data_IF_546970015053
#
_entry.id   IF_546970015053
#
_cell.length_a   1.000
_cell.length_b   1.000
_cell.length_c   1.000
_cell.angle_alpha   90.00
_cell.angle_beta   90.00
_cell.angle_gamma   90.00
#
_symmetry.space_group_name_H-M   'P 1'
#
loop_
_entity.id
_entity.type
_entity.pdbx_description
1 polymer ?
#
# COMPACT_ATOMS: atom_id res chain seq x y z
N UNK A 1 -14.68 9.81 -18.73
CA UNK A 1 -13.22 10.11 -18.54
C UNK A 1 -12.66 9.37 -17.09
N UNK A 2 -11.87 9.07 -17.19
CA UNK A 2 -11.08 8.16 -15.77
C UNK A 2 -9.66 9.32 -15.46
N UNK A 3 -10.13 9.40 -14.24
CA UNK A 3 -8.78 10.34 -13.75
C UNK A 3 -7.60 9.61 -13.57
N UNK A 4 -6.02 9.79 -13.18
CA UNK A 4 -5.29 9.03 -12.86
C UNK A 4 -5.18 8.61 -11.30
N UNK A 5 -4.57 7.52 -11.40
CA UNK A 5 -4.38 6.91 -10.37
C UNK A 5 -3.39 7.91 -9.81
N UNK A 6 -3.09 7.90 -8.12
CA UNK A 6 -2.34 8.72 -7.94
C UNK A 6 -1.16 7.78 -6.86
N UNK A 7 0.08 7.98 -7.28
CA UNK A 7 1.06 6.97 -6.20
C UNK A 7 2.33 8.42 -5.46
N UNK A 8 1.95 8.11 -4.60
CA UNK A 8 3.45 8.73 -3.82
C UNK A 8 4.47 8.00 -3.54
N UNK A 9 5.86 8.64 -4.16
CA UNK A 9 6.55 7.88 -4.59
C UNK A 9 8.07 8.55 -3.22
N UNK A 10 7.99 8.09 -2.17
CA UNK A 10 8.49 8.42 -0.86
C UNK A 10 9.97 7.90 -0.92
N UNK A 11 11.20 8.42 -2.07
CA UNK A 11 12.65 8.04 -2.14
C UNK A 11 13.61 8.63 -2.36
N UNK A 12 14.88 8.88 -1.66
CA UNK A 12 15.44 10.02 -1.02
C UNK A 12 16.88 10.46 -2.36
N UNK A 13 16.71 8.76 -3.40
CA UNK A 13 17.48 8.97 -4.61
C UNK A 13 17.08 9.49 -5.88
N UNK A 14 17.23 10.94 -6.32
CA UNK A 14 16.36 11.34 -7.28
C UNK A 14 16.65 10.71 -8.66
N UNK A 15 18.02 10.00 -8.82
CA UNK A 15 17.88 9.17 -10.02
C UNK A 15 16.90 8.24 -9.73
N UNK A 16 16.95 7.06 -8.52
CA UNK A 16 15.55 6.40 -8.50
C UNK A 16 14.10 6.71 -8.74
N UNK A 17 13.90 8.34 -7.61
CA UNK A 17 12.63 8.38 -8.18
C UNK A 17 12.19 9.20 -9.26
N UNK A 18 13.08 9.62 -10.25
CA UNK A 18 12.79 9.96 -11.07
C UNK A 18 12.85 8.81 -12.66
N UNK A 19 13.29 8.02 -12.31
CA UNK A 19 13.22 6.73 -13.17
C UNK A 19 12.22 5.75 -12.91
N UNK A 20 11.13 5.98 -11.35
CA UNK A 20 9.72 5.73 -11.33
C UNK A 20 8.99 6.33 -11.49
N UNK A 21 8.82 7.84 -11.06
CA UNK A 21 7.96 8.53 -11.85
C UNK A 21 7.92 8.51 -13.23
N UNK A 22 8.91 8.78 -14.06
CA UNK A 22 8.64 8.48 -15.65
C UNK A 22 7.83 7.38 -15.95
N UNK A 23 8.28 6.05 -15.34
CA UNK A 23 7.19 4.97 -15.88
C UNK A 23 5.90 4.83 -15.00
N UNK A 24 5.73 5.63 -13.89
CA UNK A 24 4.66 5.81 -13.82
C UNK A 24 3.77 6.77 -14.72
N UNK A 25 4.45 7.60 -15.23
CA UNK A 25 3.99 8.45 -16.28
C UNK A 25 3.14 8.23 -16.86
N UNK A 26 4.55 7.39 -17.47
CA UNK A 26 3.99 6.76 -19.43
C UNK A 26 3.01 5.53 -18.89
N UNK A 27 2.64 5.05 -17.69
CA UNK A 27 1.66 4.16 -17.72
C UNK A 27 0.79 4.34 -17.10
N UNK A 28 -0.06 6.02 -17.34
CA UNK A 28 -1.25 6.48 -16.98
C UNK A 28 -1.22 6.65 -15.07
N UNK A 29 -0.23 6.49 -14.79
CA UNK A 29 -0.48 7.13 -13.08
C UNK A 29 -0.06 8.69 -13.14
N UNK A 30 -0.25 8.76 -11.90
CA UNK A 30 0.00 10.82 -11.56
C UNK A 30 0.69 10.64 -10.28
N UNK A 31 2.45 10.50 -10.54
CA UNK A 31 3.29 10.26 -9.28
C UNK A 31 3.75 11.89 -8.91
N UNK A 32 3.98 11.49 -7.15
CA UNK A 32 3.89 12.62 -6.96
C UNK A 32 5.24 12.34 -5.74
N UNK A 33 6.71 13.18 -6.04
CA UNK A 33 7.70 12.59 -5.50
C UNK A 33 8.01 13.44 -4.01
N UNK A 34 8.44 12.29 -3.34
CA UNK A 34 8.98 13.20 -1.84
C UNK A 34 10.68 12.19 -1.47
N UNK A 35 10.65 13.61 -1.39
CA UNK A 35 12.33 12.83 -0.64
C UNK A 35 12.89 12.54 0.72
N UNK A 36 12.10 12.38 1.21
CA UNK A 36 12.40 12.25 2.82
C UNK A 36 10.79 11.64 3.66
N UNK A 37 11.02 11.17 4.30
CA UNK A 37 9.73 10.57 5.08
C UNK A 37 9.05 11.99 5.50
N UNK A 38 9.10 12.58 6.32
CA UNK A 38 8.47 13.95 6.47
C UNK A 38 8.02 14.59 5.60
N UNK A 39 8.35 15.03 4.39
CA UNK A 39 7.76 15.35 3.29
C UNK A 39 6.72 14.37 2.57
N UNK A 40 7.09 13.08 2.69
CA UNK A 40 5.61 11.84 2.22
C UNK A 40 4.50 12.09 3.57
N UNK A 41 4.87 12.23 4.29
CA UNK A 41 3.95 12.03 5.35
C UNK A 41 2.61 13.39 5.21
N UNK A 42 3.93 14.35 4.68
CA UNK A 42 2.81 15.79 4.52
C UNK A 42 2.01 15.44 3.36
N UNK A 43 2.43 15.01 2.21
CA UNK A 43 2.11 14.62 1.03
C UNK A 43 1.07 13.99 0.50
N UNK A 44 1.45 13.37 1.60
CA UNK A 44 0.31 11.80 1.69
C UNK A 44 -1.22 12.81 2.45
N UNK A 45 -0.77 13.54 3.26
CA UNK A 45 -2.20 14.24 3.55
C UNK A 45 -2.36 15.22 2.93
N UNK A 46 -2.08 15.75 2.18
CA UNK A 46 -2.28 16.75 1.15
C UNK A 46 -3.12 16.40 -0.15
N UNK A 47 -2.66 15.34 -0.63
CA UNK A 47 -2.83 14.45 -1.79
C UNK A 47 -3.79 13.62 -1.58
N UNK A 48 -3.96 12.75 -0.83
CA UNK A 48 -4.79 11.28 -0.88
C UNK A 48 -3.97 10.58 -1.62
N UNK A 49 -3.14 9.94 -1.58
CA UNK A 49 -3.10 8.85 -3.37
C UNK A 49 -3.51 7.79 -2.95
N UNK A 50 -3.30 7.24 -3.87
CA UNK A 50 -4.08 5.80 -3.74
C UNK A 50 -3.22 4.75 -3.39
N UNK A 51 -1.84 5.06 -3.81
CA UNK A 51 -0.89 3.97 -3.14
C UNK A 51 0.06 4.79 -2.84
N UNK A 52 1.21 4.19 -1.88
CA UNK A 52 2.72 4.72 -1.66
C UNK A 52 3.35 3.74 -1.95
N UNK A 53 4.74 4.29 -2.47
CA UNK A 53 5.83 3.96 -2.97
C UNK A 53 6.61 4.21 -1.69
N UNK A 54 7.23 3.37 -0.57
CA UNK A 54 8.07 3.45 0.35
C UNK A 54 9.78 3.10 0.05
N UNK A 55 10.29 3.73 0.37
CA UNK A 55 11.64 3.47 0.46
C UNK A 55 12.10 2.80 2.11
N UNK A 56 13.24 2.22 2.18
CA UNK A 56 13.15 2.38 3.45
C UNK A 56 14.38 3.36 4.00
N UNK A 57 15.57 3.50 3.48
CA UNK A 57 16.59 4.34 3.83
C UNK A 57 16.23 5.55 3.54
N UNK A 58 15.80 6.46 3.96
CA UNK A 58 15.59 7.98 4.12
C UNK A 58 16.17 8.69 5.55
N UNK A 59 16.44 9.85 4.68
CA UNK A 59 17.69 10.59 5.33
C UNK A 59 16.78 11.29 6.44
N UNK A 60 16.05 11.18 7.06
CA UNK A 60 15.51 11.84 8.48
C UNK A 60 14.70 11.00 8.72
N UNK A 61 14.40 9.95 8.61
CA UNK A 61 13.72 9.03 9.55
C UNK A 61 13.47 7.57 9.04
N UNK A 62 13.65 6.78 10.00
CA UNK A 62 13.96 5.26 9.22
C UNK A 62 11.79 4.86 8.38
N UNK A 63 12.23 4.61 7.18
CA UNK A 63 10.82 4.25 6.41
C UNK A 63 10.07 3.13 6.93
N UNK A 64 10.50 2.66 8.16
CA UNK A 64 9.30 1.59 9.17
C UNK A 64 8.93 2.48 9.78
N UNK A 65 9.04 3.70 10.36
CA UNK A 65 8.65 4.19 11.03
C UNK A 65 7.47 5.25 10.26
N UNK A 66 7.81 5.67 8.52
CA UNK A 66 6.79 6.21 8.11
C UNK A 66 5.34 5.05 7.63
N UNK A 67 5.92 3.87 7.26
CA UNK A 67 4.75 2.60 7.22
C UNK A 67 4.03 2.46 8.56
N UNK A 68 4.98 2.74 9.63
CA UNK A 68 4.12 2.64 11.15
C UNK A 68 2.72 3.58 10.99
N UNK A 69 3.30 4.84 11.10
CA UNK A 69 2.41 6.19 11.00
C UNK A 69 1.11 5.66 10.23
N UNK A 70 1.39 5.39 8.71
CA UNK A 70 0.32 4.92 7.63
C UNK A 70 -0.29 3.94 7.60
N UNK A 71 0.20 2.81 8.28
CA UNK A 71 -0.70 1.71 8.37
C UNK A 71 -1.54 2.29 9.97
N UNK A 72 -1.47 3.36 10.64
CA UNK A 72 -2.48 3.62 11.58
C UNK A 72 -3.52 4.24 11.51
N UNK A 73 -3.60 4.76 10.24
CA UNK A 73 -4.87 5.70 9.39
C UNK A 73 -5.91 5.19 9.18
N UNK A 74 -7.04 5.69 8.79
CA UNK A 74 -8.19 5.10 8.53
C UNK A 74 -8.27 4.80 7.22
N UNK A 75 -7.17 5.97 6.30
CA UNK A 75 -7.69 5.44 4.96
C UNK A 75 -7.40 3.76 4.23
N UNK A 76 -6.18 3.79 5.00
CA UNK A 76 -6.03 2.22 4.72
C UNK A 76 -5.22 2.64 3.30
N UNK A 77 -4.60 3.10 2.96
CA UNK A 77 -4.01 3.08 1.47
C UNK A 77 -2.96 2.38 1.63
N UNK A 78 -2.93 1.33 0.44
CA UNK A 78 -1.55 0.78 0.37
C UNK A 78 -0.75 1.17 0.49
N UNK A 79 0.88 0.21 0.63
CA UNK A 79 1.98 0.69 0.72
C UNK A 79 2.91 -0.51 0.26
N UNK A 80 3.79 -0.06 -0.66
CA UNK A 80 4.91 -1.07 -1.85
C UNK A 80 5.90 -0.68 -0.81
N UNK A 81 6.86 -1.19 -0.38
CA UNK A 81 8.21 -1.02 0.27
C UNK A 81 8.82 -1.47 -0.99
N UNK A 82 10.37 -0.50 -1.38
CA UNK A 82 11.30 -0.54 -2.41
C UNK A 82 12.17 -0.52 -1.72
N UNK A 83 13.39 -1.70 -1.42
CA UNK A 83 14.40 -1.37 -0.63
C UNK A 83 15.51 -2.12 -1.24
N UNK A 84 16.59 -1.32 -0.86
CA UNK A 84 17.92 -2.84 -1.64
C UNK A 84 18.28 -3.76 -0.32
N UNK A 85 17.57 -3.68 1.00
CA UNK A 85 17.34 -4.48 2.29
C UNK A 85 16.66 -5.85 1.77
N UNK A 86 16.61 -6.94 1.52
CA UNK A 86 16.96 -8.29 1.00
C UNK A 86 16.85 -9.13 1.61
N UNK A 87 16.86 -8.55 3.02
CA UNK A 87 17.13 -10.11 4.00
C UNK A 87 15.49 -10.81 4.24
N UNK A 88 15.41 -11.48 4.75
CA UNK A 88 14.16 -12.25 4.59
C UNK A 88 13.18 -11.84 6.07
N UNK A 89 14.30 -11.66 6.77
CA UNK A 89 13.30 -11.08 8.13
C UNK A 89 13.07 -9.50 8.62
N UNK A 90 13.72 -8.82 7.19
CA UNK A 90 13.10 -7.58 7.16
C UNK A 90 12.35 -7.21 6.44
N UNK A 91 11.58 -8.09 5.07
CA UNK A 91 10.77 -8.33 4.20
C UNK A 91 9.38 -9.11 5.34
N UNK A 92 9.42 -9.60 5.81
CA UNK A 92 8.41 -10.09 6.95
C UNK A 92 8.41 -9.25 8.05
N UNK A 93 9.36 -8.55 8.88
CA UNK A 93 8.69 -7.19 9.75
C UNK A 93 7.45 -5.93 8.92
N UNK A 94 8.30 -6.44 7.24
CA UNK A 94 7.77 -4.65 7.31
C UNK A 94 6.48 -5.46 6.58
N UNK A 95 5.86 -6.27 5.84
CA UNK A 95 4.59 -7.04 5.71
C UNK A 95 3.89 -6.96 7.10
N UNK A 96 4.75 -7.73 8.36
CA UNK A 96 3.64 -7.68 9.15
C UNK A 96 3.37 -6.31 9.37
N UNK A 97 3.57 -5.46 9.33
CA UNK A 97 3.73 -4.33 9.79
C UNK A 97 2.92 -3.52 8.87
N UNK A 98 2.45 -4.11 7.97
CA UNK A 98 0.95 -3.24 7.05
C UNK A 98 1.24 -3.16 5.89
N UNK A 99 2.92 -3.68 5.20
CA UNK A 99 3.06 -3.50 4.32
C UNK A 99 2.24 -4.65 3.24
N UNK A 100 1.69 -3.85 1.70
CA UNK A 100 1.23 -5.14 1.33
C UNK A 100 2.30 -5.44 0.20
N UNK A 101 3.12 -5.15 0.06
CA UNK A 101 4.03 -5.62 -0.97
C UNK A 101 5.90 -5.11 -0.55
N UNK A 102 6.67 -5.99 -0.90
CA UNK A 102 7.48 -5.44 -1.06
C UNK A 102 8.78 -5.93 -1.90
N UNK A 103 9.51 -4.66 -2.86
CA UNK A 103 10.34 -4.78 -3.87
C UNK A 103 11.75 -4.65 -3.50
N UNK A 104 12.64 -5.19 -3.71
CA UNK A 104 13.87 -5.73 -3.71
C UNK A 104 14.56 -4.87 -4.97
N UNK A 105 15.56 -3.44 -4.56
CA UNK A 105 16.69 -3.00 -5.45
C UNK A 105 17.44 -3.68 -5.90
N UNK A 106 17.55 -4.25 -7.42
CA UNK A 106 17.40 -3.25 -8.50
C UNK A 106 16.26 -3.99 -9.17
N UNK A 107 15.29 -3.31 -9.11
CA UNK A 107 13.65 -4.04 -10.02
C UNK A 107 13.39 -3.30 -11.41
N UNK A 108 12.76 -4.58 -12.20
CA UNK A 108 12.45 -3.43 -13.88
C UNK A 108 11.31 -3.29 -13.94
N UNK A 109 11.23 -2.24 -14.56
CA UNK A 109 9.76 -1.41 -14.68
C UNK A 109 8.62 -2.51 -14.71
N UNK A 110 8.40 -3.44 -15.99
CA UNK A 110 7.49 -4.66 -15.60
C UNK A 110 7.04 -5.02 -14.58
N UNK A 111 7.99 -5.18 -13.39
CA UNK A 111 7.77 -6.01 -12.05
C UNK A 111 7.18 -4.73 -11.09
N UNK A 112 7.75 -3.50 -11.40
CA UNK A 112 7.10 -2.58 -10.51
C UNK A 112 5.11 -2.07 -10.59
N UNK A 113 5.34 -2.15 -12.09
CA UNK A 113 4.47 -2.04 -12.61
C UNK A 113 2.92 -3.20 -12.26
N UNK A 114 3.29 -4.57 -12.16
CA UNK A 114 2.72 -5.86 -12.04
C UNK A 114 2.38 -5.68 -10.33
N UNK A 115 3.40 -5.35 -9.45
CA UNK A 115 2.56 -5.32 -8.20
C UNK A 115 2.00 -4.28 -7.89
N UNK A 116 2.29 -3.05 -8.73
CA UNK A 116 1.52 -1.95 -8.42
C UNK A 116 0.11 -1.93 -8.75
N UNK A 117 -0.52 -2.87 -9.77
CA UNK A 117 -1.73 -3.31 -10.51
C UNK A 117 -2.28 -4.31 -9.90
N UNK A 118 -1.65 -5.20 -9.25
CA UNK A 118 -2.04 -6.21 -8.39
C UNK A 118 -2.35 -5.46 -7.08
N UNK A 119 -1.46 -4.89 -6.27
CA UNK A 119 -2.29 -3.88 -5.28
C UNK A 119 -2.95 -3.67 -4.99
N UNK A 120 -3.50 -2.51 -6.11
CA UNK A 120 -4.52 -1.76 -6.47
C UNK A 120 -5.83 -2.10 -6.45
N UNK A 121 -5.69 -3.33 -7.47
CA UNK A 121 -7.10 -4.59 -7.83
C UNK A 121 -7.59 -4.77 -6.20
N UNK A 122 -6.17 -5.49 -5.31
CA UNK A 122 -6.82 -6.01 -4.07
C UNK A 122 -7.21 -4.88 -3.36
N UNK A 123 -6.89 -3.52 -3.15
CA UNK A 123 -7.33 -2.52 -2.57
C UNK A 123 -8.17 -2.45 -3.01
N UNK A 124 -9.22 -2.00 -4.05
CA UNK A 124 -10.18 -1.59 -4.67
C UNK A 124 -11.33 -3.39 -4.03
N UNK A 125 -10.75 -4.20 -4.38
CA UNK A 125 -11.93 -5.20 -3.90
C UNK A 125 -12.00 -5.49 -2.35
N UNK A 126 -11.19 -4.94 -1.63
CA UNK A 126 -11.43 -4.96 -0.24
C UNK A 126 -11.86 -3.83 0.59
N UNK A 127 -12.33 -2.71 -0.42
CA UNK A 127 -13.36 -1.16 -0.50
C UNK A 127 -14.82 -2.13 -0.87
N UNK A 128 -14.99 -2.69 -2.00
CA UNK A 128 -16.33 -3.17 -2.36
C UNK A 128 -16.43 -3.98 -1.18
N UNK A 129 -15.59 -5.10 -0.69
CA UNK A 129 -16.31 -5.97 0.29
C UNK A 129 -16.64 -5.46 1.47
N UNK A 130 -16.20 -4.45 1.58
CA UNK A 130 -15.88 -3.54 3.26
C UNK A 130 -17.85 -2.87 3.24
N UNK A 131 -18.24 -2.50 1.93
CA UNK A 131 -19.02 -1.29 1.40
C UNK A 131 -20.30 -2.28 1.55
N UNK A 132 -19.99 -3.35 0.88
CA UNK A 132 -21.18 -4.55 1.14
C UNK A 132 -21.51 -5.05 2.53
N UNK A 133 -20.28 -5.62 3.10
CA UNK A 133 -20.73 -5.86 4.63
C UNK A 133 -20.99 -4.78 5.13
N UNK A 134 -20.90 -3.47 5.19
CA UNK A 134 -21.66 -2.58 5.74
C UNK A 134 -22.85 -2.14 5.40
N UNK A 135 -23.49 -2.45 4.71
CA UNK A 135 -24.55 -2.54 4.11
C UNK A 135 -25.83 -3.52 4.59
N UNK A 136 -25.11 -4.70 4.46
CA UNK A 136 -25.64 -6.28 4.57
C UNK A 136 -25.85 -5.86 6.66
N UNK A 137 -24.76 -5.33 6.90
CA UNK A 137 -24.98 -4.92 8.47
C UNK A 137 -25.72 -3.96 9.27
N UNK A 138 -25.86 -2.99 8.45
CA UNK A 138 -26.79 -2.32 8.72
C UNK A 138 -28.07 -2.65 8.60
N UNK A 139 -28.37 -3.69 7.69
CA UNK A 139 -30.06 -4.19 7.28
C UNK A 139 -30.23 -4.71 8.16
N UNK A 140 -29.22 -5.89 8.76
CA UNK A 140 -29.64 -7.04 9.63
C UNK A 140 -29.04 -6.77 11.27
N UNK A 141 -28.38 -5.97 11.38
CA UNK A 141 -27.88 -5.71 12.43
C UNK A 141 -27.30 -6.93 13.15
N UNK A 142 -27.02 -7.47 12.89
CA UNK A 142 -26.15 -8.57 13.60
C UNK A 142 -25.33 -9.50 13.21
N UNK A 143 -25.32 -10.11 13.30
CA UNK A 143 -24.43 -10.98 13.31
C UNK A 143 -23.96 -10.96 12.92
N UNK A 144 -23.50 -11.54 12.82
CA UNK A 144 -23.00 -12.05 12.85
C UNK A 144 -21.60 -12.52 12.45
N UNK A 145 -21.43 -11.99 12.72
CA UNK A 145 -20.94 -12.44 12.32
C UNK A 145 -20.08 -13.12 12.04
N UNK A 146 -20.12 -13.22 12.14
CA UNK A 146 -19.67 -14.15 11.48
C UNK A 146 -18.35 -14.48 11.27
N UNK A 147 -19.16 -14.28 10.86
CA UNK A 147 -18.52 -14.67 10.68
C UNK A 147 -17.84 -15.87 10.33
N UNK A 148 -17.64 -15.02 10.71
CA UNK A 148 -17.00 -16.06 10.29
C UNK A 148 -16.86 -16.49 9.94
N UNK A 149 -16.56 -16.32 10.19
CA UNK A 149 -16.36 -17.04 9.69
C UNK A 149 -15.47 -17.97 9.24
N UNK A 150 -15.73 -17.20 9.08
CA UNK A 150 -15.36 -18.00 9.04
C UNK A 150 -14.99 -18.90 8.92
N UNK A 151 -14.95 -18.80 8.98
CA UNK A 151 -14.51 -19.19 8.44
C UNK A 151 -14.40 -19.92 8.56
N UNK A 152 -14.52 -19.55 8.95
CA UNK A 152 -14.12 -20.79 8.77
C UNK A 152 -13.83 -20.80 8.97
N UNK A 153 -13.71 -21.40 9.24
CA UNK A 153 -13.64 -22.20 9.16
C UNK A 153 -13.73 -22.51 10.42
N UNK A 154 -13.96 -22.05 10.17
CA UNK A 154 -14.22 -23.37 10.39
C UNK A 154 -14.18 -23.84 10.72
N UNK A 155 -14.33 -23.50 11.10
CA UNK A 155 -14.63 -24.47 11.24
C UNK A 155 -14.88 -25.51 11.46
N UNK A 156 -14.41 -24.53 11.81
CA UNK A 156 -14.71 -25.36 12.02
C UNK A 156 -14.82 -25.79 12.15
N UNK A 157 -15.28 -25.01 12.04
CA UNK A 157 -15.59 -25.74 12.48
C UNK A 157 -15.78 -26.23 12.13
N UNK A 158 -16.17 -25.76 12.11
CA UNK A 158 -16.82 -26.28 11.97
C UNK A 158 -16.30 -26.73 11.38
N UNK A 159 -16.95 -26.59 11.54
CA UNK A 159 -17.00 -27.03 11.34
C UNK A 159 -17.18 -27.45 11.28
#
# INVERSE_FOLDING_TARGET
>A
MNEKRVILVIEDEHTISNFICRALSANDYKPIPAFAGKEGLSLYFSHGPDLVLLDLGLPDMDGIEVLQELSGLPQETPVIIISARDRESEKVKALDMGADDYIVKPFGVPELLARIRTTLRRADRLKLSRGSQKDIYHIKDLTCLLYTSPSPRDPKTSR
#
